data_IF_168978463568
#
_entry.id   IF_168978463568
#
_cell.length_a   1.000
_cell.length_b   1.000
_cell.length_c   1.000
_cell.angle_alpha   90.00
_cell.angle_beta   90.00
_cell.angle_gamma   90.00
#
_symmetry.space_group_name_H-M   'P 1'
#
loop_
_entity.id
_entity.type
_entity.pdbx_description
1 polymer ?
#
# COMPACT_ATOMS: atom_id res chain seq x y z
N UNK A 1 -16.02 2.31 -17.44
CA UNK A 1 -16.40 0.70 -18.12
C UNK A 1 -15.29 0.19 -17.43
N UNK A 2 -15.31 -1.13 -16.97
CA UNK A 2 -13.80 -1.92 -16.93
C UNK A 2 -13.75 -3.07 -18.00
N UNK A 3 -12.47 -3.70 -18.04
CA UNK A 3 -11.89 -4.55 -18.70
C UNK A 3 -12.08 -6.12 -18.56
N UNK A 4 -12.57 -6.10 -17.49
CA UNK A 4 -12.44 -7.44 -16.98
C UNK A 4 -14.03 -8.10 -16.86
N UNK A 5 -15.44 -7.77 -16.46
CA UNK A 5 -16.56 -8.08 -16.71
C UNK A 5 -17.46 -6.34 -16.64
N UNK A 6 -18.77 -6.61 -17.40
CA UNK A 6 -19.86 -6.16 -17.07
C UNK A 6 -20.72 -6.62 -15.72
N UNK A 7 -21.27 -5.17 -15.42
CA UNK A 7 -22.39 -5.13 -14.22
C UNK A 7 -24.15 -6.48 -14.87
N UNK A 8 -24.12 -6.06 -15.98
CA UNK A 8 -24.80 -7.48 -16.70
C UNK A 8 -24.67 -8.77 -16.85
N UNK A 9 -23.08 -9.01 -16.08
CA UNK A 9 -22.85 -10.43 -16.24
C UNK A 9 -23.05 -11.03 -15.00
N UNK A 10 -23.35 -12.68 -15.43
CA UNK A 10 -24.23 -13.26 -14.02
C UNK A 10 -22.55 -13.42 -13.17
N UNK A 11 -23.21 -13.17 -11.54
CA UNK A 11 -22.53 -14.35 -10.47
C UNK A 11 -21.62 -15.12 -11.12
N UNK A 12 -22.24 -16.01 -11.29
CA UNK A 12 -21.35 -17.35 -12.07
C UNK A 12 -20.05 -17.00 -12.88
N UNK A 13 -20.70 -16.86 -14.08
CA UNK A 13 -19.52 -15.64 -14.77
C UNK A 13 -18.42 -15.30 -14.65
N UNK A 14 -18.66 -14.26 -13.43
CA UNK A 14 -17.40 -13.46 -13.19
C UNK A 14 -16.79 -14.07 -11.90
N UNK A 15 -17.79 -15.38 -10.87
CA UNK A 15 -16.88 -15.70 -10.48
C UNK A 15 -16.02 -17.22 -11.05
N UNK A 16 -16.70 -18.01 -12.02
CA UNK A 16 -15.93 -18.79 -13.06
C UNK A 16 -14.41 -18.56 -13.41
N UNK A 17 -14.66 -17.31 -13.96
CA UNK A 17 -13.58 -16.47 -14.85
C UNK A 17 -12.44 -16.12 -13.60
N UNK A 18 -12.72 -15.27 -12.29
CA UNK A 18 -12.44 -14.92 -11.20
C UNK A 18 -12.57 -15.55 -10.47
N UNK A 19 -11.44 -16.64 -9.90
CA UNK A 19 -12.22 -17.59 -8.96
C UNK A 19 -12.06 -16.62 -7.12
N UNK A 20 -10.93 -15.42 -7.36
CA UNK A 20 -10.89 -14.79 -6.13
C UNK A 20 -11.69 -13.73 -5.93
N UNK A 21 -12.91 -13.27 -6.64
CA UNK A 21 -13.89 -13.02 -6.20
C UNK A 21 -15.04 -13.09 -5.57
N UNK A 22 -15.03 -14.69 -5.16
CA UNK A 22 -15.73 -15.36 -4.52
C UNK A 22 -15.83 -14.99 -3.16
N UNK A 23 -14.08 -14.61 -2.49
CA UNK A 23 -14.09 -14.53 -1.32
C UNK A 23 -14.94 -12.97 -1.16
N UNK A 24 -14.60 -12.23 -2.13
CA UNK A 24 -15.71 -10.97 -1.81
C UNK A 24 -16.77 -10.60 -2.09
N UNK A 25 -17.34 -11.66 -2.54
CA UNK A 25 -18.93 -11.78 -2.27
C UNK A 25 -19.30 -12.46 -1.26
N UNK A 26 -18.34 -13.84 -1.03
CA UNK A 26 -18.85 -14.00 0.77
C UNK A 26 -18.62 -12.79 2.14
N UNK A 27 -17.41 -12.01 2.01
CA UNK A 27 -17.29 -11.15 2.94
C UNK A 27 -18.25 -10.06 3.00
N UNK A 28 -18.78 -10.01 1.74
CA UNK A 28 -19.84 -8.79 1.47
C UNK A 28 -21.51 -9.44 1.19
N UNK A 29 -21.36 -10.74 2.23
CA UNK A 29 -23.17 -11.27 2.39
C UNK A 29 -23.22 -11.78 1.56
N UNK A 30 -22.88 -12.68 0.79
CA UNK A 30 -22.88 -13.78 -0.08
C UNK A 30 -22.63 -14.96 -0.10
N UNK A 31 -22.61 -15.16 1.27
CA UNK A 31 -22.16 -16.69 1.71
C UNK A 31 -22.39 -17.92 1.30
N UNK A 32 -23.56 -18.02 0.52
CA UNK A 32 -24.33 -19.52 0.04
C UNK A 32 -23.42 -19.32 -1.41
N UNK A 33 -22.40 -18.53 -1.69
CA UNK A 33 -21.44 -18.53 -2.86
C UNK A 33 -20.49 -19.15 -2.57
N UNK A 34 -19.92 -19.81 -1.29
CA UNK A 34 -19.04 -20.50 -1.09
C UNK A 34 -19.11 -21.86 -1.38
N UNK A 35 -20.60 -22.29 -1.16
CA UNK A 35 -20.64 -23.28 -1.90
C UNK A 35 -20.86 -23.72 -3.51
N UNK A 36 -20.23 -24.64 -4.31
CA UNK A 36 -20.48 -24.95 -5.67
C UNK A 36 -21.38 -24.85 -6.19
N UNK A 37 -22.20 -25.36 -5.92
CA UNK A 37 -23.36 -26.21 -6.37
C UNK A 37 -24.60 -24.92 -6.76
N UNK A 38 -24.36 -24.34 -5.04
CA UNK A 38 -24.70 -22.99 -4.61
C UNK A 38 -24.38 -21.55 -6.05
N UNK A 39 -23.00 -21.71 -6.06
CA UNK A 39 -22.51 -20.74 -7.63
C UNK A 39 -23.75 -20.82 -8.69
N UNK A 40 -23.72 -22.03 -9.12
CA UNK A 40 -24.06 -23.51 -10.17
C UNK A 40 -25.41 -22.99 -10.62
N UNK A 41 -26.17 -22.92 -9.34
CA UNK A 41 -27.49 -22.53 -9.75
C UNK A 41 -28.46 -21.43 -9.35
N UNK A 42 -27.66 -20.51 -8.39
CA UNK A 42 -27.86 -19.22 -8.05
C UNK A 42 -27.09 -17.86 -9.11
N UNK A 43 -26.00 -18.24 -9.11
CA UNK A 43 -24.72 -17.39 -9.65
C UNK A 43 -25.14 -17.21 -10.76
N UNK A 44 -26.00 -17.98 -11.89
CA UNK A 44 -26.24 -18.05 -13.67
C UNK A 44 -27.25 -17.14 -13.64
N UNK A 45 -28.72 -17.48 -12.25
CA UNK A 45 -29.60 -16.47 -12.30
C UNK A 45 -29.74 -14.85 -12.13
N UNK A 46 -28.52 -14.35 -11.62
CA UNK A 46 -28.16 -13.06 -10.93
C UNK A 46 -27.36 -12.60 -11.29
N UNK A 47 -27.42 -11.49 -12.17
CA UNK A 47 -26.45 -10.39 -12.16
C UNK A 47 -25.62 -9.57 -11.29
N UNK A 48 -24.68 -9.12 -11.36
CA UNK A 48 -23.62 -8.52 -10.40
C UNK A 48 -24.46 -7.54 -10.08
N UNK A 49 -25.44 -6.56 -11.06
CA UNK A 49 -26.27 -5.46 -10.82
C UNK A 49 -27.74 -5.88 -9.90
N UNK A 50 -27.78 -6.85 -10.30
CA UNK A 50 -28.75 -7.27 -9.40
C UNK A 50 -28.60 -7.89 -7.99
N UNK A 51 -27.23 -8.55 -7.50
CA UNK A 51 -26.93 -9.14 -6.16
C UNK A 51 -26.50 -7.81 -5.91
N UNK A 52 -26.36 -6.56 -5.83
CA UNK A 52 -25.87 -5.67 -5.32
C UNK A 52 -27.22 -4.68 -5.04
N UNK A 53 -28.17 -4.55 -5.84
CA UNK A 53 -29.46 -4.05 -5.49
C UNK A 53 -30.05 -5.13 -4.54
N UNK A 54 -30.26 -6.50 -4.42
CA UNK A 54 -30.64 -7.16 -3.52
C UNK A 54 -30.03 -7.20 -2.11
N UNK A 55 -28.87 -6.52 -2.26
CA UNK A 55 -28.35 -6.07 -0.22
C UNK A 55 -28.05 -4.89 -0.53
N UNK A 56 -28.89 -3.35 -1.13
CA UNK A 56 -28.59 -2.43 -1.04
C UNK A 56 -27.22 -1.69 -1.01
N UNK A 57 -25.84 -2.69 -1.70
CA UNK A 57 -24.87 -2.07 -1.79
C UNK A 57 -24.77 -0.97 -3.08
N UNK A 58 -23.88 0.19 -2.82
CA UNK A 58 -23.63 0.39 -4.10
C UNK A 58 -22.53 -0.15 -4.95
N UNK A 59 -23.06 -0.27 -6.49
CA UNK A 59 -22.89 -1.04 -7.60
C UNK A 59 -21.11 -0.40 -7.96
N UNK A 60 -20.82 0.83 -7.79
CA UNK A 60 -19.46 1.30 -8.18
C UNK A 60 -18.55 0.81 -7.10
N UNK A 61 -18.67 0.85 -6.03
CA UNK A 61 -17.91 0.65 -4.81
C UNK A 61 -18.02 -0.96 -4.82
N UNK A 62 -18.59 -1.60 -4.87
CA UNK A 62 -19.10 -3.10 -5.26
C UNK A 62 -18.00 -3.61 -6.42
N UNK A 63 -18.16 -2.82 -7.27
CA UNK A 63 -17.30 -3.34 -8.54
C UNK A 63 -15.92 -3.33 -8.74
N UNK A 64 -15.60 -2.18 -7.79
CA UNK A 64 -14.70 -1.61 -7.45
C UNK A 64 -13.68 -2.77 -6.15
N UNK A 65 -14.23 -3.46 -5.62
CA UNK A 65 -13.41 -4.07 -4.84
C UNK A 65 -13.67 -5.58 -5.16
N UNK A 66 -14.14 -6.02 -6.31
CA UNK A 66 -14.04 -6.92 -7.36
C UNK A 66 -12.97 -6.99 -8.50
N UNK A 67 -12.82 -5.51 -8.85
CA UNK A 67 -11.43 -5.34 -9.43
C UNK A 67 -10.42 -5.86 -8.75
N UNK A 68 -10.14 -5.04 -7.50
CA UNK A 68 -8.95 -4.77 -6.73
C UNK A 68 -8.49 -6.24 -6.55
N UNK A 69 -9.62 -6.90 -6.27
CA UNK A 69 -9.42 -8.87 -6.13
C UNK A 69 -8.39 -9.51 -7.45
N UNK A 70 -9.27 -9.33 -8.27
CA UNK A 70 -9.07 -9.75 -9.73
C UNK A 70 -7.17 -9.26 -10.02
N UNK A 71 -7.07 -7.88 -9.75
CA UNK A 71 -5.89 -7.13 -9.98
C UNK A 71 -4.72 -7.95 -9.05
N UNK A 72 -5.41 -7.66 -7.51
CA UNK A 72 -4.21 -8.34 -6.57
C UNK A 72 -3.69 -9.60 -7.00
N UNK A 73 -4.50 -10.74 -7.70
CA UNK A 73 -4.15 -12.36 -7.68
C UNK A 73 -3.30 -12.07 -9.22
N UNK A 74 -3.58 -10.98 -10.29
CA UNK A 74 -3.19 -10.86 -11.13
C UNK A 74 -1.56 -10.61 -10.86
N UNK A 75 -1.28 -10.34 -9.99
CA UNK A 75 -0.33 -9.34 -9.74
C UNK A 75 0.37 -7.70 -10.16
N UNK A 76 -0.93 -7.45 -10.88
CA UNK A 76 -1.35 -6.20 -11.19
C UNK A 76 -2.03 -5.11 -10.65
N UNK A 77 -1.01 -4.83 -10.03
CA UNK A 77 -1.58 -3.61 -8.93
C UNK A 77 -1.15 -2.73 -9.90
N UNK A 78 -2.02 -1.43 -9.81
CA UNK A 78 -2.13 0.04 -10.51
C UNK A 78 -0.40 0.42 -9.67
N UNK A 79 0.01 -0.06 -8.60
CA UNK A 79 1.38 -0.01 -8.40
C UNK A 79 2.49 -0.23 -9.43
N UNK A 80 2.25 -1.09 -10.44
CA UNK A 80 3.24 -1.61 -11.68
C UNK A 80 3.07 0.04 -12.40
N UNK A 81 2.82 0.57 -12.42
CA UNK A 81 2.84 2.19 -13.14
C UNK A 81 4.03 3.13 -12.37
N UNK A 82 3.78 3.07 -10.80
CA UNK A 82 4.57 3.83 -9.95
C UNK A 82 5.66 3.00 -9.48
N UNK A 83 6.19 3.20 -10.58
CA UNK A 83 7.60 2.52 -10.21
C UNK A 83 8.43 2.80 -8.60
N UNK A 84 9.14 1.83 -8.31
CA UNK A 84 10.36 1.94 -7.28
C UNK A 84 11.05 2.97 -8.58
N UNK A 85 11.27 4.18 -8.56
CA UNK A 85 12.29 4.62 -9.16
C UNK A 85 13.44 4.86 -8.71
N UNK A 86 13.70 3.92 -8.84
CA UNK A 86 15.68 3.61 -9.07
C UNK A 86 15.89 4.57 -10.51
N UNK A 87 16.09 5.48 -10.35
CA UNK A 87 16.90 6.28 -11.02
C UNK A 87 18.38 6.55 -10.10
N UNK A 88 19.41 6.13 -10.17
CA UNK A 88 20.61 6.18 -9.76
C UNK A 88 20.27 8.53 -9.76
N UNK A 89 20.34 8.65 -8.59
CA UNK A 89 19.94 10.13 -8.65
C UNK A 89 18.86 11.13 -8.68
N UNK A 90 17.90 10.58 -8.31
CA UNK A 90 16.80 11.35 -7.92
C UNK A 90 16.88 12.40 -6.75
N UNK A 91 16.52 13.96 -6.71
CA UNK A 91 16.62 14.92 -5.96
C UNK A 91 16.21 14.49 -4.23
N UNK A 92 15.42 14.24 -4.40
CA UNK A 92 14.77 13.36 -3.31
C UNK A 92 14.94 12.24 -3.04
N UNK A 93 15.02 11.31 -2.12
CA UNK A 93 14.89 9.69 -1.66
C UNK A 93 14.29 9.51 -0.44
N UNK A 94 12.95 8.52 -0.83
CA UNK A 94 12.09 8.27 0.06
C UNK A 94 12.15 6.12 0.32
N UNK A 95 12.20 6.05 1.76
CA UNK A 95 12.86 4.86 1.95
C UNK A 95 11.99 4.63 3.14
N UNK A 96 11.11 3.40 3.27
CA UNK A 96 10.50 2.90 4.30
C UNK A 96 9.67 1.46 4.31
N UNK A 97 8.89 1.14 5.00
CA UNK A 97 7.82 0.05 5.07
C UNK A 97 6.76 1.03 5.78
N UNK A 98 5.74 0.29 5.25
CA UNK A 98 4.28 0.60 5.17
C UNK A 98 3.66 -0.33 5.98
N UNK A 99 2.79 -0.39 7.02
CA UNK A 99 1.64 -1.35 7.61
C UNK A 99 0.59 -1.65 6.53
N UNK A 100 0.40 -2.76 6.50
CA UNK A 100 -0.67 -3.91 5.21
C UNK A 100 -1.88 -2.67 4.88
N UNK A 101 -2.53 -2.46 6.38
CA UNK A 101 -3.96 -1.36 6.06
C UNK A 101 -3.77 -0.12 5.22
N UNK A 102 -2.35 0.66 5.45
CA UNK A 102 -2.25 1.88 5.16
C UNK A 102 -1.42 2.08 4.00
N UNK A 103 -0.63 1.05 3.42
CA UNK A 103 -0.06 0.66 2.63
C UNK A 103 -0.39 0.96 1.21
N UNK A 104 -1.41 0.43 0.62
CA UNK A 104 -2.42 0.45 -0.49
C UNK A 104 -3.06 1.91 -0.85
N UNK A 105 -3.92 2.44 0.27
CA UNK A 105 -3.92 3.68 0.47
C UNK A 105 -3.36 4.82 0.22
N UNK A 106 -2.03 4.69 0.96
CA UNK A 106 -0.97 5.58 0.80
C UNK A 106 0.02 5.53 -0.90
N UNK A 107 0.10 4.69 -0.71
CA UNK A 107 0.79 4.39 -2.34
C UNK A 107 0.02 4.85 -3.40
N UNK A 108 -1.69 4.75 -3.37
CA UNK A 108 -2.32 5.54 -4.48
C UNK A 108 -2.46 6.65 -4.51
N UNK A 109 -2.60 7.46 -2.92
CA UNK A 109 -2.56 8.70 -2.63
C UNK A 109 -1.57 9.74 -3.39
N UNK A 110 -0.10 8.78 -2.77
CA UNK A 110 0.63 9.21 -3.45
C UNK A 110 0.92 9.00 -5.27
N UNK A 111 0.52 8.38 -5.35
CA UNK A 111 0.97 8.15 -7.05
C UNK A 111 0.05 8.96 -7.49
N UNK A 112 -1.67 9.39 -7.66
CA UNK A 112 -2.10 10.27 -7.70
C UNK A 112 -1.74 12.04 -7.48
N UNK A 113 -1.05 12.16 -6.51
CA UNK A 113 -0.61 13.45 -6.03
C UNK A 113 1.04 13.75 -6.98
N UNK A 114 1.70 12.67 -7.19
CA UNK A 114 3.30 12.69 -8.03
C UNK A 114 2.44 13.44 -9.25
N UNK A 115 1.55 12.28 -10.07
CA UNK A 115 0.96 12.62 -11.20
C UNK A 115 0.38 14.36 -11.47
N UNK A 116 -0.38 14.27 -10.14
CA UNK A 116 -1.31 16.23 -10.45
C UNK A 116 -0.32 16.92 -9.97
N UNK A 117 0.97 16.52 -9.78
CA UNK A 117 2.12 17.82 -9.63
C UNK A 117 3.02 17.53 -10.49
N UNK A 118 3.67 16.66 -11.63
CA UNK A 118 4.69 16.11 -12.62
C UNK A 118 5.09 17.75 -12.81
N UNK A 119 4.16 18.58 -13.65
CA UNK A 119 4.60 19.67 -14.61
C UNK A 119 5.17 20.57 -13.11
N UNK A 120 5.17 21.03 -12.20
CA UNK A 120 5.12 21.66 -10.97
C UNK A 120 6.47 21.50 -10.19
N UNK A 121 6.89 20.22 -10.03
CA UNK A 121 8.27 19.64 -9.50
C UNK A 121 9.28 20.16 -10.40
N UNK A 122 10.46 20.84 -9.88
CA UNK A 122 11.92 21.47 -10.66
C UNK A 122 12.61 19.86 -10.03
N UNK A 123 11.91 19.28 -9.68
CA UNK A 123 13.01 18.21 -8.76
C UNK A 123 12.13 16.50 -9.29
N UNK A 124 13.15 15.58 -9.55
CA UNK A 124 12.55 14.22 -9.09
C UNK A 124 12.67 13.71 -7.88
N UNK A 125 11.91 12.63 -7.80
CA UNK A 125 11.65 12.17 -6.39
C UNK A 125 11.25 10.54 -6.77
N UNK A 126 12.31 9.72 -6.24
CA UNK A 126 12.77 8.33 -5.73
C UNK A 126 11.95 7.82 -4.58
N UNK A 127 11.05 6.69 -4.57
CA UNK A 127 11.00 5.75 -3.59
C UNK A 127 11.19 4.22 -3.61
N UNK A 128 11.32 3.76 -2.56
CA UNK A 128 11.04 2.29 -2.31
C UNK A 128 10.03 2.00 -0.65
N UNK A 129 9.15 1.65 -0.90
CA UNK A 129 8.23 2.06 0.11
C UNK A 129 7.29 0.23 0.17
N UNK A 130 8.04 -0.45 1.21
CA UNK A 130 8.11 -2.08 1.60
C UNK A 130 6.93 -2.28 2.52
N UNK A 131 6.78 -3.90 2.75
CA UNK A 131 5.43 -3.81 3.51
C UNK A 131 6.18 -4.12 5.04
N UNK A 132 5.72 -3.58 5.74
CA UNK A 132 5.75 -4.17 7.27
C UNK A 132 6.24 -4.86 7.28
N UNK A 133 5.80 -6.19 7.24
CA UNK A 133 5.64 -7.53 7.33
C UNK A 133 7.18 -8.05 6.77
N UNK A 134 8.24 -7.34 5.51
CA UNK A 134 9.32 -7.34 5.28
C UNK A 134 10.50 -6.86 6.43
N UNK A 135 10.16 -6.25 7.49
CA UNK A 135 10.74 -5.06 8.38
C UNK A 135 11.88 -4.11 7.64
N UNK A 136 12.71 -3.93 8.57
CA UNK A 136 13.23 -2.42 7.78
C UNK A 136 14.80 -3.02 7.94
N UNK A 137 15.50 -4.35 8.28
CA UNK A 137 16.65 -5.15 8.01
C UNK A 137 17.02 -4.39 6.66
N UNK A 138 16.64 -4.42 5.46
CA UNK A 138 17.25 -4.02 4.41
C UNK A 138 17.54 -2.44 4.36
N UNK A 139 16.92 -1.66 5.04
CA UNK A 139 17.06 -0.31 5.43
C UNK A 139 18.86 -0.28 6.25
N UNK A 140 18.22 -1.09 7.81
CA UNK A 140 19.00 -1.03 8.38
C UNK A 140 20.82 -1.78 7.91
N UNK A 141 20.85 -2.37 6.94
CA UNK A 141 21.70 -2.71 6.03
C UNK A 141 22.71 -1.39 5.58
N UNK A 142 21.89 -1.14 4.64
CA UNK A 142 22.45 0.06 4.02
C UNK A 142 22.49 1.08 4.84
N UNK A 143 22.37 1.63 6.18
CA UNK A 143 22.54 2.97 6.77
C UNK A 143 23.87 2.17 7.82
N UNK A 144 24.17 0.98 7.67
CA UNK A 144 25.11 0.62 8.35
C UNK A 144 26.66 0.86 7.76
N UNK A 145 26.23 0.41 6.47
CA UNK A 145 27.14 0.27 5.44
C UNK A 145 27.57 1.94 4.39
N UNK A 146 26.46 3.13 5.12
CA UNK A 146 26.74 4.30 4.37
C UNK A 146 27.30 5.32 4.70
N UNK A 147 27.83 6.39 4.35
CA UNK A 147 27.78 7.51 4.84
C UNK A 147 26.88 8.55 4.84
N UNK A 148 27.27 9.66 4.92
CA UNK A 148 25.63 11.20 5.31
C UNK A 148 25.43 11.09 3.81
N UNK A 149 26.14 11.24 2.77
CA UNK A 149 25.54 11.58 1.25
C UNK A 149 24.63 10.22 0.58
N UNK A 150 25.05 8.71 0.99
CA UNK A 150 24.36 8.01 0.22
C UNK A 150 22.58 8.14 1.42
N UNK A 151 22.50 8.69 2.45
CA UNK A 151 21.19 8.56 3.32
C UNK A 151 19.99 8.95 2.45
N UNK A 152 18.95 8.44 2.79
CA UNK A 152 17.34 9.07 1.90
C UNK A 152 16.84 10.21 3.04
N UNK A 153 16.27 11.38 1.79
CA UNK A 153 15.87 12.26 2.89
C UNK A 153 15.03 12.04 3.54
N UNK A 154 13.77 11.28 2.98
CA UNK A 154 12.98 10.88 4.25
C UNK A 154 12.92 9.33 4.40
N UNK A 155 12.65 8.90 5.44
CA UNK A 155 12.62 7.18 6.21
C UNK A 155 11.31 7.46 6.51
N UNK A 156 10.32 6.04 6.62
CA UNK A 156 9.29 5.23 6.77
C UNK A 156 9.37 4.18 7.35
N UNK A 157 8.99 4.13 8.93
CA UNK A 157 9.36 3.06 9.49
C UNK A 157 7.52 2.39 10.51
N UNK A 158 7.48 1.17 9.97
CA UNK A 158 5.95 0.81 11.05
C UNK A 158 7.18 0.42 12.50
N UNK A 159 7.23 1.68 13.38
CA UNK A 159 7.41 1.36 15.02
C UNK A 159 8.96 2.07 15.11
N UNK A 160 9.49 1.99 16.28
CA UNK A 160 10.47 2.16 16.83
C UNK A 160 12.11 1.72 16.26
N UNK A 161 12.15 0.30 15.54
CA UNK A 161 13.23 -0.24 15.12
C UNK A 161 14.47 0.54 14.36
N UNK A 162 13.74 1.74 13.48
CA UNK A 162 14.69 2.45 12.57
C UNK A 162 15.02 3.35 13.74
N UNK A 163 14.37 4.24 14.84
CA UNK A 163 14.50 5.71 14.73
C UNK A 163 14.82 5.69 16.23
N UNK A 164 14.84 4.95 17.11
CA UNK A 164 15.21 5.02 18.60
C UNK A 164 16.35 4.26 19.12
N UNK A 165 17.75 4.35 18.25
CA UNK A 165 19.02 3.68 18.47
C UNK A 165 19.76 4.77 18.55
N UNK A 166 21.08 4.27 18.81
CA UNK A 166 22.60 5.37 19.01
C UNK A 166 23.37 5.32 17.80
N UNK A 167 23.31 3.76 17.30
CA UNK A 167 23.84 3.37 16.19
C UNK A 167 23.96 3.19 15.03
N UNK A 168 22.54 3.50 14.58
CA UNK A 168 22.15 3.71 13.29
C UNK A 168 21.78 4.86 12.88
N UNK A 169 20.04 5.65 12.96
CA UNK A 169 19.80 6.87 12.51
C UNK A 169 20.42 7.85 13.70
N UNK A 170 20.40 7.28 14.93
CA UNK A 170 20.77 8.55 16.28
C UNK A 170 22.67 8.86 16.25
N UNK A 171 22.84 8.34 15.23
CA UNK A 171 24.37 8.75 15.04
C UNK A 171 24.46 10.05 14.35
N UNK A 172 23.76 9.86 13.32
CA UNK A 172 23.13 10.97 12.06
C UNK A 172 22.24 12.09 12.49
N UNK A 173 21.47 11.88 13.40
CA UNK A 173 20.91 12.69 14.04
C UNK A 173 21.90 13.34 15.04
N UNK A 174 22.78 12.49 15.82
CA UNK A 174 23.26 13.22 16.66
C UNK A 174 24.61 14.12 16.20
N UNK A 175 24.96 13.96 14.47
CA UNK A 175 25.94 14.44 14.08
C UNK A 175 25.46 15.88 13.26
N UNK A 176 24.17 16.08 13.33
CA UNK A 176 23.35 17.38 12.92
C UNK A 176 22.77 17.05 11.39
N UNK A 177 22.98 15.64 10.72
CA UNK A 177 22.78 15.56 9.72
C UNK A 177 21.16 15.27 8.98
N UNK A 178 20.30 15.45 10.01
CA UNK A 178 18.95 15.31 9.99
C UNK A 178 18.39 16.61 10.71
N UNK A 179 17.43 17.90 9.80
CA UNK A 179 17.01 18.85 10.76
C UNK A 179 15.49 18.62 11.50
N UNK A 180 15.70 18.60 12.65
CA UNK A 180 14.25 18.53 13.74
C UNK A 180 13.10 19.31 13.30
N UNK A 181 12.35 19.00 12.37
CA UNK A 181 11.56 19.95 12.38
C UNK A 181 10.25 19.48 12.98
N UNK A 182 10.60 18.76 14.28
CA UNK A 182 9.08 18.65 15.11
C UNK A 182 8.81 19.50 15.77
N UNK A 183 9.47 20.50 16.41
CA UNK A 183 9.27 21.99 16.71
C UNK A 183 9.03 21.42 18.74
N UNK A 184 9.59 20.08 18.74
CA UNK A 184 9.55 19.80 19.81
C UNK A 184 10.97 19.98 21.09
N UNK A 185 10.93 20.90 21.72
CA UNK A 185 12.26 20.92 22.80
C UNK A 185 12.75 19.91 23.70
N UNK A 186 11.53 19.05 23.51
CA UNK A 186 12.40 17.91 24.33
C UNK A 186 11.26 16.72 23.87
N UNK A 187 12.10 14.97 23.44
CA UNK A 187 11.35 13.86 23.71
C UNK A 187 10.44 13.90 24.89
N UNK A 188 10.22 12.64 24.91
CA UNK A 188 8.73 11.83 25.96
C UNK A 188 10.26 11.18 26.95
N UNK A 189 10.42 11.51 28.11
CA UNK A 189 11.02 11.08 29.26
C UNK A 189 11.36 9.78 29.22
N UNK A 190 10.42 9.12 28.46
CA UNK A 190 10.48 7.32 28.53
C UNK A 190 11.80 7.03 27.50
N UNK A 191 11.88 8.38 26.06
CA UNK A 191 12.79 7.16 25.92
C UNK A 191 14.46 8.21 26.52
N UNK A 192 14.62 8.54 27.86
CA UNK A 192 15.95 8.96 28.25
C UNK A 192 16.64 7.82 28.86
N UNK A 193 16.92 7.15 27.83
CA UNK A 193 18.35 5.41 27.48
C UNK A 193 19.24 5.83 29.13
N UNK A 194 19.31 7.11 29.86
CA UNK A 194 20.42 6.74 30.89
C UNK A 194 19.85 6.76 32.22
N UNK A 195 18.13 5.92 32.57
CA UNK A 195 18.00 5.73 33.76
C UNK A 195 17.38 3.88 33.43
N UNK A 196 18.14 3.07 32.78
CA UNK A 196 17.88 1.79 32.61
C UNK A 196 19.22 0.93 32.89
#
# INVERSE_FOLDING_TARGET
MNEYFDIGDTVYDITEKYPETIDVFISNGFKQLANEKMRKMMGRTISLKMACKSKGMDIGLFTQKLIEAIERKRGISRIDVIPSVKEDGGDIRIEGVLPCPVRIPLLEGFGAWMEENEDRFDFKVDYELKSAHIGVDWIREKIKSDDEDSLSDLFISAGFDLFFDRNLMGRFKSAGVFEDMSGLDRLNRDFDNDYI
#
